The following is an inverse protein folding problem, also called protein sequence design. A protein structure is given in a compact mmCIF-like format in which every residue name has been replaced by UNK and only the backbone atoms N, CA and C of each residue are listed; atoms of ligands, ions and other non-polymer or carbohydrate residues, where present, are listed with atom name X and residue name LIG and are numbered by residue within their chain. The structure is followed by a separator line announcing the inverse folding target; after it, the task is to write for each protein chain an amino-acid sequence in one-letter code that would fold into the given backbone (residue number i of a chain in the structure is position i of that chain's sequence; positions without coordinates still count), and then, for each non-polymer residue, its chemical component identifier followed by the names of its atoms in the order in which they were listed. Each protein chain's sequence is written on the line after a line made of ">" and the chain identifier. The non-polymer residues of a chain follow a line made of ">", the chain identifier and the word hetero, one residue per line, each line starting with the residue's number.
data_IF_652306774203
#
_entry.id   IF_652306774203
#
_cell.length_a   1.000
_cell.length_b   1.000
_cell.length_c   1.000
_cell.angle_alpha   90.00
_cell.angle_beta   90.00
_cell.angle_gamma   90.00
#
_symmetry.space_group_name_H-M   'P 1'
#
loop_
_entity.id
_entity.type
_entity.pdbx_description
1 polymer ?
#
# COMPACT_ATOMS: atom_id res chain seq x y z
N UNK A 1 11.28 24.68 39.39
CA UNK A 1 10.19 23.77 40.20
C UNK A 1 8.88 24.03 39.98
N UNK A 2 8.90 25.69 39.21
CA UNK A 2 7.05 25.68 39.32
C UNK A 2 6.44 25.24 37.61
N UNK A 3 7.33 25.19 36.88
CA UNK A 3 7.23 24.93 35.52
C UNK A 3 7.17 23.03 35.51
N UNK A 4 7.65 22.44 35.96
CA UNK A 4 7.98 20.98 36.12
C UNK A 4 6.19 20.60 36.79
N UNK A 5 5.98 21.36 38.11
CA UNK A 5 4.26 21.04 38.84
C UNK A 5 3.62 21.30 37.72
N UNK A 6 3.41 22.31 36.88
CA UNK A 6 2.48 22.73 36.25
C UNK A 6 2.29 21.48 34.88
N UNK A 7 3.20 20.70 34.02
CA UNK A 7 3.23 19.89 33.68
C UNK A 7 2.53 18.71 33.93
N UNK A 8 3.44 18.32 35.05
CA UNK A 8 2.81 16.88 36.06
C UNK A 8 1.74 16.85 36.51
N UNK A 9 0.74 18.22 37.13
CA UNK A 9 -0.54 18.68 36.81
C UNK A 9 -1.19 18.25 35.61
N UNK A 10 -0.92 19.14 34.57
CA UNK A 10 -1.91 18.77 33.32
C UNK A 10 -1.80 17.83 32.59
N UNK A 11 -0.35 16.89 32.90
CA UNK A 11 -0.84 15.28 32.09
C UNK A 11 -1.21 14.48 33.33
N UNK A 12 -1.87 14.69 34.48
CA UNK A 12 -2.63 14.38 35.48
C UNK A 12 -4.22 14.33 34.74
N UNK A 13 -4.36 15.29 34.07
CA UNK A 13 -5.63 15.93 33.47
C UNK A 13 -6.26 15.30 32.48
N UNK A 14 -5.04 15.23 31.74
CA UNK A 14 -5.34 14.22 30.41
C UNK A 14 -5.58 12.70 30.86
N UNK A 15 -4.65 12.57 31.57
CA UNK A 15 -4.77 11.09 32.07
C UNK A 15 -6.24 10.66 32.46
N UNK A 16 -6.89 11.24 33.48
CA UNK A 16 -8.00 11.10 33.68
C UNK A 16 -9.19 10.99 32.41
N UNK A 17 -9.22 12.14 31.70
CA UNK A 17 -9.83 12.04 30.91
C UNK A 17 -9.44 10.93 30.07
N UNK A 18 -8.26 10.33 29.44
CA UNK A 18 -8.23 9.22 28.71
C UNK A 18 -8.82 8.08 29.54
N UNK A 19 -8.93 8.43 30.89
CA UNK A 19 -9.49 6.81 31.61
C UNK A 19 -11.37 7.06 31.36
N UNK A 20 -11.92 8.11 31.22
CA UNK A 20 -13.06 8.35 31.15
C UNK A 20 -13.33 7.91 29.59
N UNK A 21 -12.91 8.50 28.29
CA UNK A 21 -13.17 7.57 27.10
C UNK A 21 -12.93 6.75 27.17
N UNK A 22 -12.16 5.56 27.77
CA UNK A 22 -11.54 4.55 27.70
C UNK A 22 -12.91 3.52 27.87
N UNK A 23 -13.62 4.13 28.95
CA UNK A 23 -14.88 3.44 29.68
C UNK A 23 -16.20 3.52 28.86
N UNK A 24 -15.77 4.94 28.47
CA UNK A 24 -17.13 5.70 27.32
C UNK A 24 -16.94 4.33 26.21
N UNK A 25 -15.77 4.74 25.71
CA UNK A 25 -15.31 4.12 24.45
C UNK A 25 -16.09 1.99 24.47
N UNK A 26 -15.35 2.02 25.94
CA UNK A 26 -15.55 0.24 26.13
C UNK A 26 -17.27 0.16 25.93
N UNK A 27 -18.04 1.20 26.74
CA UNK A 27 -18.80 1.18 26.82
C UNK A 27 -20.29 0.75 25.17
N UNK A 28 -19.19 1.94 23.93
CA UNK A 28 -20.21 2.10 22.74
C UNK A 28 -19.57 0.20 22.15
N UNK A 29 -18.55 -0.24 22.89
CA UNK A 29 -17.81 -1.14 21.82
C UNK A 29 -18.62 -2.57 22.20
N UNK A 30 -19.63 -2.26 23.38
CA UNK A 30 -20.27 -3.71 23.93
C UNK A 30 -21.71 -3.23 23.93
N UNK A 31 -22.29 -2.29 23.23
CA UNK A 31 -23.97 -1.76 22.93
C UNK A 31 -23.70 -3.35 22.03
N UNK A 32 -25.43 -3.43 22.27
CA UNK A 32 -25.75 -4.80 21.28
C UNK A 32 -26.87 -4.10 20.12
N UNK A 33 -27.56 -2.91 20.67
CA UNK A 33 -28.46 -2.93 19.75
C UNK A 33 -28.40 -1.60 19.23
N UNK A 34 -28.69 -0.68 17.97
CA UNK A 34 -28.78 0.27 17.34
C UNK A 34 -29.17 1.66 18.45
N UNK A 35 -30.09 1.69 19.01
CA UNK A 35 -30.82 2.68 19.88
C UNK A 35 -29.09 2.60 21.23
N UNK A 36 -28.75 1.59 21.50
CA UNK A 36 -27.19 1.79 22.57
C UNK A 36 -26.40 2.38 21.90
N UNK A 37 -26.37 1.70 20.93
CA UNK A 37 -25.17 2.12 19.56
C UNK A 37 -25.01 3.81 19.87
N UNK A 38 -25.91 4.45 19.64
CA UNK A 38 -26.11 5.56 19.12
C UNK A 38 -26.20 6.27 20.25
N UNK A 39 -27.19 6.06 22.00
CA UNK A 39 -26.62 6.63 22.67
C UNK A 39 -25.19 6.41 23.03
N UNK A 40 -24.55 6.17 23.46
CA UNK A 40 -23.17 5.75 23.88
C UNK A 40 -22.26 6.48 23.19
N UNK A 41 -22.17 6.18 21.62
CA UNK A 41 -21.67 7.36 21.06
C UNK A 41 -21.97 8.54 20.66
N UNK A 42 -22.87 9.46 21.15
CA UNK A 42 -23.45 10.51 21.54
C UNK A 42 -23.30 11.03 22.75
N UNK A 43 -22.59 10.17 23.90
CA UNK A 43 -21.80 10.44 25.18
C UNK A 43 -20.09 10.51 24.50
N UNK A 44 -19.71 9.51 23.99
CA UNK A 44 -18.56 9.41 23.61
C UNK A 44 -18.13 10.50 22.70
N UNK A 45 -18.77 11.16 21.89
CA UNK A 45 -18.74 12.13 20.93
C UNK A 45 -18.53 13.41 22.04
N UNK A 46 -19.42 13.93 23.03
CA UNK A 46 -19.34 15.21 23.59
C UNK A 46 -18.24 15.18 25.07
N UNK A 47 -17.80 14.01 25.34
CA UNK A 47 -16.61 13.48 25.87
C UNK A 47 -15.40 13.76 25.52
N UNK A 48 -15.22 12.95 24.00
CA UNK A 48 -14.18 13.73 23.62
C UNK A 48 -13.66 14.66 23.05
N UNK A 49 -14.91 15.58 22.17
CA UNK A 49 -14.80 17.04 21.92
C UNK A 49 -14.49 17.88 23.22
N UNK A 50 -14.98 17.48 24.69
CA UNK A 50 -14.49 18.22 25.96
C UNK A 50 -13.30 18.06 25.62
N UNK A 51 -12.76 16.86 25.53
CA UNK A 51 -11.75 16.32 25.98
C UNK A 51 -10.17 16.91 24.87
N UNK A 52 -10.68 16.90 23.58
CA UNK A 52 -10.22 17.93 23.05
C UNK A 52 -9.54 19.29 22.84
N UNK A 53 -9.99 20.07 24.13
CA UNK A 53 -10.55 21.31 23.90
C UNK A 53 -9.55 21.56 25.19
N UNK A 54 -9.03 20.50 26.02
CA UNK A 54 -7.41 20.90 26.87
C UNK A 54 -5.95 21.14 26.07
N UNK A 55 -5.99 21.38 26.88
CA UNK A 55 -4.04 22.04 26.74
C UNK A 55 -3.15 21.24 26.56
N UNK A 56 -2.36 20.86 25.50
CA UNK A 56 -1.32 19.77 25.30
C UNK A 56 -1.71 18.74 25.20
N UNK A 57 -3.41 18.79 24.23
CA UNK A 57 -4.01 17.45 23.88
C UNK A 57 -3.47 17.02 22.49
N UNK A 58 -2.52 17.75 21.72
CA UNK A 58 -1.98 17.61 20.30
C UNK A 58 -1.12 16.32 20.54
N UNK A 59 -0.10 16.63 21.67
CA UNK A 59 1.31 15.74 21.89
C UNK A 59 0.65 14.72 22.71
N UNK A 60 -0.19 14.05 23.68
CA UNK A 60 -0.61 13.17 24.35
C UNK A 60 -1.15 11.98 23.80
N UNK A 61 -0.38 10.88 23.97
CA UNK A 61 0.02 9.38 23.09
C UNK A 61 -1.88 8.97 22.66
N UNK A 62 -2.55 9.12 23.96
CA UNK A 62 -3.99 8.30 24.20
C UNK A 62 -3.43 6.88 23.84
N UNK A 63 -2.77 6.27 24.28
CA UNK A 63 -2.07 4.64 24.46
C UNK A 63 -3.25 3.71 24.62
N UNK A 64 -4.54 3.88 25.61
CA UNK A 64 -5.24 2.90 26.05
C UNK A 64 -6.75 3.08 25.26
N UNK A 65 -6.60 4.29 24.08
CA UNK A 65 -7.75 4.01 23.57
C UNK A 65 -7.89 3.29 22.35
N UNK A 66 -7.29 1.98 22.14
CA UNK A 66 -6.91 0.95 20.64
C UNK A 66 -7.88 1.27 19.89
N UNK A 67 -8.90 1.48 19.80
CA UNK A 67 -10.34 1.23 18.97
C UNK A 67 -10.24 2.96 18.44
N UNK A 68 -9.27 3.65 18.67
CA UNK A 68 -9.83 5.13 18.02
C UNK A 68 -8.75 5.51 17.38
N UNK A 69 -8.35 5.82 16.11
CA UNK A 69 -7.60 6.14 15.05
C UNK A 69 -6.97 7.41 15.70
N UNK A 70 -5.96 7.28 16.30
CA UNK A 70 -5.15 8.84 16.72
C UNK A 70 -4.31 8.92 15.79
N UNK A 71 -4.04 9.67 14.53
CA UNK A 71 -3.02 10.05 13.55
C UNK A 71 -2.86 11.10 13.53
N UNK A 72 -1.38 11.46 13.78
CA UNK A 72 -0.74 13.08 14.06
C UNK A 72 -0.51 13.16 11.99
N UNK A 73 -0.36 13.91 11.61
CA UNK A 73 0.48 14.86 10.16
C UNK A 73 1.68 14.53 10.62
N UNK A 74 3.01 14.12 9.92
CA UNK A 74 4.26 13.92 10.01
C UNK A 74 4.51 15.51 10.15
N UNK A 75 4.19 16.67 9.92
CA UNK A 75 4.46 18.01 9.51
C UNK A 75 3.92 18.75 11.17
N UNK A 76 2.89 17.69 11.55
CA UNK A 76 2.46 18.23 13.25
C UNK A 76 1.75 19.76 12.77
N UNK A 77 0.90 19.52 11.73
CA UNK A 77 -0.09 20.83 11.58
C UNK A 77 -1.53 20.31 12.09
N UNK A 78 -2.00 19.03 12.18
CA UNK A 78 -3.18 18.84 12.88
C UNK A 78 -2.91 16.92 12.68
N UNK A 79 -4.24 17.22 13.73
CA UNK A 79 -4.64 15.29 14.18
C UNK A 79 -5.86 14.80 14.31
N UNK A 80 -5.83 13.33 13.35
CA UNK A 80 -7.20 13.26 13.20
C UNK A 80 -7.49 12.13 14.37
N UNK A 81 -8.56 12.25 14.90
CA UNK A 81 -8.87 11.32 15.59
C UNK A 81 -11.02 10.65 14.70
N UNK A 82 -10.63 9.30 14.64
CA UNK A 82 -11.69 8.66 13.79
C UNK A 82 -11.89 7.32 14.63
N UNK A 83 -12.93 6.96 14.41
CA UNK A 83 -13.45 5.97 14.78
C UNK A 83 -15.02 5.38 14.45
N UNK A 84 -15.51 4.46 14.10
CA UNK A 84 -17.13 4.02 13.12
C UNK A 84 -17.54 3.09 14.65
N UNK A 85 -19.13 2.99 13.96
CA UNK A 85 -19.86 2.57 14.83
C UNK A 85 -20.52 1.40 13.75
N UNK A 86 -20.89 -0.16 13.79
CA UNK A 86 -20.86 -0.81 13.03
C UNK A 86 -22.51 -1.19 13.54
N UNK A 87 -23.26 -0.84 12.66
CA UNK A 87 -24.64 -0.76 12.84
C UNK A 87 -25.13 -2.40 12.49
N UNK A 88 -26.99 -2.46 13.16
CA UNK A 88 -27.35 -3.96 13.59
C UNK A 88 -27.32 -4.76 12.03
N UNK A 89 -27.45 -3.79 11.46
CA UNK A 89 -27.41 -4.53 9.84
C UNK A 89 -26.60 -4.59 9.08
N UNK A 90 -24.82 -4.25 9.80
CA UNK A 90 -23.47 -4.34 9.72
C UNK A 90 -23.42 -2.95 8.37
N UNK A 91 -24.07 -1.95 8.82
CA UNK A 91 -23.63 -0.66 8.03
C UNK A 91 -22.65 -0.11 8.87
N UNK A 92 -21.53 0.57 8.09
CA UNK A 92 -21.18 0.99 9.35
C UNK A 92 -20.93 2.96 9.23
N UNK A 93 -21.20 3.34 10.35
CA UNK A 93 -21.27 5.03 10.61
C UNK A 93 -19.90 5.44 10.94
N UNK A 94 -19.45 6.42 10.35
CA UNK A 94 -17.97 6.71 10.31
C UNK A 94 -18.27 8.42 11.03
N UNK A 95 -17.28 8.18 12.18
CA UNK A 95 -17.10 9.80 12.77
C UNK A 95 -15.69 10.40 12.86
N UNK A 96 -15.10 11.89 12.64
CA UNK A 96 -13.81 12.12 12.88
C UNK A 96 -13.67 13.12 13.47
N UNK A 97 -13.18 13.67 14.30
CA UNK A 97 -12.46 14.93 14.51
C UNK A 97 -11.36 15.57 14.00
N UNK A 98 -11.03 16.51 13.25
CA UNK A 98 -9.49 17.21 12.94
C UNK A 98 -9.00 17.98 13.75
N UNK A 99 -8.66 17.76 14.65
CA UNK A 99 -7.45 18.62 15.67
C UNK A 99 -6.43 19.72 14.80
N UNK A 100 -6.76 20.82 14.45
CA UNK A 100 -5.86 21.98 14.10
C UNK A 100 -4.94 22.64 14.59
N UNK A 101 -3.47 23.15 14.76
CA UNK A 101 -3.65 24.36 15.08
C UNK A 101 -3.95 25.88 14.50
N UNK A 102 -4.28 26.78 14.89
CA UNK A 102 -4.81 27.61 14.24
C UNK A 102 -3.67 28.94 14.47
N UNK A 103 -2.37 29.31 13.93
CA UNK A 103 -1.65 30.43 13.98
C UNK A 103 -1.78 31.13 14.14
N UNK A 104 -3.26 31.84 13.78
CA UNK A 104 -3.20 33.10 14.14
C UNK A 104 -3.85 33.63 15.35
N UNK A 105 -4.89 32.44 16.02
CA UNK A 105 -5.12 32.65 17.55
C UNK A 105 -4.42 32.00 18.43
N UNK A 106 -3.58 30.87 17.70
CA UNK A 106 -2.58 30.20 18.89
C UNK A 106 -3.42 29.11 19.71
N UNK A 107 -4.09 28.91 18.91
CA UNK A 107 -5.11 27.88 19.56
C UNK A 107 -5.71 26.96 18.80
N UNK A 108 -5.69 25.74 19.36
CA UNK A 108 -6.59 23.99 18.13
C UNK A 108 -7.96 24.53 18.17
N UNK A 109 -8.34 24.39 17.31
CA UNK A 109 -9.37 24.17 16.42
C UNK A 109 -9.93 22.58 16.16
N UNK A 110 -11.38 22.55 16.38
CA UNK A 110 -11.75 21.28 16.19
C UNK A 110 -12.62 21.38 14.94
N UNK A 111 -12.45 20.87 14.22
CA UNK A 111 -13.38 20.26 12.80
C UNK A 111 -14.01 19.16 12.47
N UNK A 112 -15.30 19.11 12.84
CA UNK A 112 -16.10 18.02 12.99
C UNK A 112 -16.40 17.19 11.55
N UNK A 113 -15.99 16.25 10.90
CA UNK A 113 -16.19 15.80 9.65
C UNK A 113 -17.78 14.87 9.77
N UNK A 114 -18.72 15.35 9.16
CA UNK A 114 -20.15 14.86 9.12
C UNK A 114 -20.23 13.57 8.47
N UNK A 115 -20.45 12.61 8.72
CA UNK A 115 -20.81 11.76 7.65
C UNK A 115 -22.25 11.82 6.94
N UNK A 116 -21.90 11.56 5.82
CA UNK A 116 -23.61 11.77 4.57
C UNK A 116 -23.63 10.59 3.51
N UNK A 117 -22.65 9.98 4.11
CA UNK A 117 -22.88 8.29 3.54
C UNK A 117 -23.14 7.86 2.55
N UNK A 118 -22.20 8.25 1.48
CA UNK A 118 -22.45 7.65 -0.04
C UNK A 118 -20.91 7.92 -0.68
N UNK A 119 -19.87 7.03 -0.78
CA UNK A 119 -18.84 7.49 -1.38
C UNK A 119 -18.64 7.75 -2.87
N UNK A 120 -19.75 6.57 -3.39
CA UNK A 120 -19.60 6.54 -4.79
C UNK A 120 -20.44 7.80 -5.65
N UNK A 121 -21.18 8.78 -4.87
CA UNK A 121 -21.75 10.05 -5.42
C UNK A 121 -21.15 10.89 -5.28
N UNK A 122 -19.93 10.76 -4.25
CA UNK A 122 -18.67 12.06 -4.55
C UNK A 122 -17.07 11.67 -4.45
N UNK A 123 -16.86 10.74 -5.28
CA UNK A 123 -16.05 10.30 -6.00
C UNK A 123 -15.22 11.59 -7.17
N UNK A 124 -16.29 11.63 -7.63
CA UNK A 124 -15.46 12.79 -8.58
C UNK A 124 -15.91 14.57 -8.04
N UNK A 125 -16.52 14.67 -7.15
CA UNK A 125 -16.42 15.81 -6.30
C UNK A 125 -15.49 16.58 -5.25
N UNK A 126 -15.53 17.55 -4.86
CA UNK A 126 -15.13 18.24 -3.92
C UNK A 126 -15.85 18.29 -2.56
N UNK A 127 -15.28 17.69 -1.57
CA UNK A 127 -16.42 17.59 -0.47
C UNK A 127 -15.57 18.57 0.42
N UNK A 128 -16.79 19.09 1.67
CA UNK A 128 -16.30 19.89 2.78
C UNK A 128 -16.55 18.99 3.77
N UNK A 129 -16.28 19.60 4.89
CA UNK A 129 -15.99 18.93 6.36
C UNK A 129 -17.48 18.37 6.64
N UNK A 130 -19.13 19.03 6.10
CA UNK A 130 -20.27 18.78 6.04
C UNK A 130 -20.98 17.87 5.42
N UNK A 131 -19.91 17.57 4.05
CA UNK A 131 -20.49 16.55 3.37
C UNK A 131 -19.47 15.16 3.13
N UNK A 132 -19.15 15.15 4.29
CA UNK A 132 -17.95 14.01 4.03
C UNK A 132 -18.52 12.81 4.04
N UNK A 133 -17.71 12.06 3.42
CA UNK A 133 -18.40 10.41 2.83
C UNK A 133 -18.33 9.28 4.17
N UNK A 134 -17.13 9.49 4.96
CA UNK A 134 -17.22 8.40 5.76
C UNK A 134 -16.00 7.45 5.70
N UNK A 135 -14.97 7.44 6.46
CA UNK A 135 -13.41 6.35 6.11
C UNK A 135 -13.20 6.29 7.78
N UNK A 136 -12.30 5.22 7.63
CA UNK A 136 -11.36 5.11 8.36
C UNK A 136 -9.98 5.14 8.04
N UNK A 137 -9.20 6.25 8.34
CA UNK A 137 -8.11 6.93 7.85
C UNK A 137 -7.44 6.53 9.02
N UNK A 138 -5.77 5.95 8.10
CA UNK A 138 -4.78 4.66 8.52
C UNK A 138 -3.69 5.65 8.39
N UNK A 139 -3.34 6.45 7.34
CA UNK A 139 -2.19 7.29 6.47
C UNK A 139 -2.24 8.56 6.24
N UNK A 140 -1.37 9.40 6.89
CA UNK A 140 -1.34 10.81 5.98
C UNK A 140 -0.01 10.99 5.21
N UNK A 141 0.21 11.48 4.40
CA UNK A 141 1.36 11.72 3.64
C UNK A 141 1.24 13.29 3.00
N UNK A 142 2.26 14.33 3.90
CA UNK A 142 2.11 15.76 3.19
C UNK A 142 2.53 15.68 1.98
N UNK A 143 2.22 16.35 1.01
CA UNK A 143 3.14 16.81 -0.48
C UNK A 143 2.41 18.06 -0.78
N UNK A 144 2.66 18.72 -1.53
CA UNK A 144 2.64 19.88 -1.78
C UNK A 144 2.21 19.89 -3.49
N UNK A 145 1.25 21.15 -3.91
CA UNK A 145 0.65 21.42 -5.31
C UNK A 145 0.85 22.40 -5.19
N UNK A 146 1.38 23.46 -5.98
CA UNK A 146 1.61 24.52 -6.34
C UNK A 146 1.55 25.78 -4.73
N UNK A 147 2.37 25.50 -3.74
CA UNK A 147 2.96 26.18 -3.20
C UNK A 147 2.20 26.03 -1.79
N UNK A 148 0.83 24.90 -2.06
CA UNK A 148 0.03 25.04 -1.33
C UNK A 148 0.19 23.12 -0.81
N UNK A 149 0.24 23.22 0.82
CA UNK A 149 -0.10 22.30 1.56
C UNK A 149 -1.33 21.03 0.89
N UNK A 150 -1.40 20.31 0.64
CA UNK A 150 -1.98 18.84 0.43
C UNK A 150 -1.70 17.85 1.01
N UNK A 151 -2.82 17.35 1.97
CA UNK A 151 -2.36 16.11 2.46
C UNK A 151 -3.21 14.71 2.26
N UNK A 152 -1.95 13.86 1.45
CA UNK A 152 -2.56 12.82 0.79
C UNK A 152 -2.65 11.54 1.56
N UNK A 153 -4.30 11.58 1.99
CA UNK A 153 -5.19 10.41 2.86
C UNK A 153 -4.92 8.80 2.37
N UNK A 154 -4.55 7.99 3.32
CA UNK A 154 -5.20 6.36 3.30
C UNK A 154 -6.15 6.24 3.90
N UNK A 155 -7.59 5.64 3.58
CA UNK A 155 -8.39 4.91 3.98
C UNK A 155 -9.17 3.91 3.65
N UNK A 156 -9.83 3.29 4.95
CA UNK A 156 -10.66 2.41 4.81
C UNK A 156 -12.21 2.19 5.13
N UNK A 157 -13.07 1.83 4.17
CA UNK A 157 -14.60 1.66 4.49
C UNK A 157 -14.97 0.41 4.39
N UNK A 158 -15.91 0.21 5.36
CA UNK A 158 -16.46 -1.52 5.73
C UNK A 158 -17.55 -1.10 4.62
N UNK A 159 -18.03 -0.41 3.37
CA UNK A 159 -18.78 -0.60 2.35
C UNK A 159 -19.98 -1.49 2.52
N UNK A 160 -20.26 -2.49 2.60
CA UNK A 160 -21.48 -3.54 2.43
C UNK A 160 -20.98 -4.74 3.54
N UNK A 161 -22.14 -5.59 3.51
CA UNK A 161 -22.08 -6.66 3.94
C UNK A 161 -21.22 -7.76 2.90
N UNK A 162 -20.90 -7.40 1.52
CA UNK A 162 -19.93 -8.12 0.57
C UNK A 162 -18.91 -7.63 0.37
N UNK A 163 -18.90 -6.32 0.36
CA UNK A 163 -17.85 -5.52 -0.01
C UNK A 163 -17.05 -4.70 0.43
N UNK A 164 -15.67 -4.08 0.83
CA UNK A 164 -14.62 -3.50 1.03
C UNK A 164 -14.45 -1.85 0.21
N UNK A 165 -14.16 -0.79 1.01
CA UNK A 165 -13.36 -0.42 -0.36
C UNK A 165 -11.87 0.33 0.95
N UNK A 166 -11.11 0.29 -0.34
CA UNK A 166 -9.76 1.17 0.47
C UNK A 166 -9.56 2.06 -0.62
N UNK A 167 -9.21 3.37 0.42
CA UNK A 167 -9.16 5.06 -1.41
C UNK A 167 -7.73 5.57 -0.87
N UNK A 168 -7.80 6.60 -1.21
CA UNK A 168 -6.86 7.85 -1.80
C UNK A 168 -7.58 8.87 -2.02
N UNK A 169 -7.54 10.28 -1.03
CA UNK A 169 -8.14 11.11 -0.97
C UNK A 169 -7.15 12.12 -0.74
N UNK A 170 -7.49 13.24 -0.93
CA UNK A 170 -6.52 14.78 -1.07
C UNK A 170 -7.18 15.52 0.25
N UNK A 171 -6.86 15.87 1.09
CA UNK A 171 -6.96 17.07 1.92
C UNK A 171 -6.42 17.78 1.81
N UNK A 172 -7.04 19.41 2.20
CA UNK A 172 -6.75 20.28 2.12
C UNK A 172 -7.35 21.59 3.26
N UNK A 173 -6.58 22.48 3.56
CA UNK A 173 -7.31 23.90 4.27
C UNK A 173 -7.31 25.14 3.86
N UNK A 174 -8.69 25.03 4.05
CA UNK A 174 -8.77 26.62 3.02
C UNK A 174 -9.35 27.60 5.01
N UNK A 175 -8.44 28.37 5.72
CA UNK A 175 -8.07 28.53 6.67
C UNK A 175 -8.97 27.91 7.97
N UNK A 176 -10.15 27.76 8.24
CA UNK A 176 -10.67 26.61 9.27
C UNK A 176 -11.62 25.52 8.84
N UNK A 177 -11.58 25.92 7.60
CA UNK A 177 -12.43 25.07 6.91
C UNK A 177 -11.51 23.41 6.30
N UNK A 178 -12.22 22.53 6.04
CA UNK A 178 -11.41 21.28 5.75
C UNK A 178 -12.26 21.13 4.21
N UNK A 179 -11.04 20.77 3.09
CA UNK A 179 -11.66 20.25 1.85
C UNK A 179 -10.80 19.14 1.16
N UNK A 180 -11.77 18.37 1.06
CA UNK A 180 -11.13 17.17 0.69
C UNK A 180 -11.50 17.00 -1.32
N UNK A 181 -10.96 15.99 -2.11
CA UNK A 181 -11.20 15.76 -3.52
C UNK A 181 -10.27 16.92 -4.59
N UNK A 182 -8.82 16.88 -3.72
CA UNK A 182 -7.92 17.84 -4.99
C UNK A 182 -8.15 16.72 -6.03
N UNK A 183 -8.07 17.19 -6.92
CA UNK A 183 -7.98 16.71 -8.51
C UNK A 183 -6.34 16.44 -8.22
N UNK A 184 -5.34 15.33 -7.96
CA UNK A 184 -3.88 15.26 -7.89
C UNK A 184 -4.04 13.79 -8.39
N UNK A 185 -4.53 13.24 -8.73
CA UNK A 185 -4.05 11.41 -8.79
C UNK A 185 -4.62 11.37 -10.13
N UNK A 186 -3.74 11.29 -11.29
CA UNK A 186 -3.43 10.70 -12.23
C UNK A 186 -3.02 9.21 -13.03
N UNK A 187 -4.45 8.64 -13.33
CA UNK A 187 -4.42 7.35 -14.24
C UNK A 187 -4.71 7.97 -15.21
N UNK A 188 -3.49 6.99 -16.50
CA UNK A 188 -3.61 7.01 -17.71
C UNK A 188 -3.81 8.62 -17.82
N UNK A 189 -4.60 9.28 -18.67
CA UNK A 189 -4.47 10.64 -18.94
C UNK A 189 -5.64 11.35 -18.71
N UNK A 190 -6.24 10.76 -17.54
CA UNK A 190 -7.33 11.26 -16.22
C UNK A 190 -7.03 11.66 -15.33
N UNK A 191 -7.34 12.98 -14.36
CA UNK A 191 -7.03 13.10 -13.25
C UNK A 191 -8.40 13.29 -12.34
N UNK A 192 -8.31 12.69 -11.65
CA UNK A 192 -8.94 12.16 -10.61
C UNK A 192 -8.88 12.62 -9.20
N UNK A 193 -10.02 12.85 -8.81
CA UNK A 193 -9.94 13.32 -6.76
C UNK A 193 -10.29 12.74 -6.12
N UNK A 194 -10.59 11.35 -6.04
CA UNK A 194 -10.44 10.49 -5.13
C UNK A 194 -10.11 8.77 -6.33
N UNK A 195 -9.32 8.23 -5.57
CA UNK A 195 -9.43 6.75 -6.21
C UNK A 195 -10.06 5.78 -5.23
N UNK A 196 -10.99 5.34 -5.34
CA UNK A 196 -11.83 4.48 -4.18
C UNK A 196 -11.48 2.97 -5.22
N UNK A 197 -11.09 1.29 -4.11
CA UNK A 197 -11.03 0.30 -4.82
C UNK A 197 -11.74 -0.44 -3.45
N UNK A 198 -12.84 -0.99 -4.60
CA UNK A 198 -13.41 -1.94 -3.82
C UNK A 198 -13.23 -3.81 -4.34
N UNK A 199 -13.88 -4.27 -3.28
CA UNK A 199 -12.95 -5.52 -3.20
C UNK A 199 -13.78 -6.36 -2.18
N UNK A 200 -13.74 -7.59 -2.28
CA UNK A 200 -14.07 -8.34 -1.83
C UNK A 200 -14.08 -8.32 -0.16
N UNK A 201 -15.16 -8.10 0.42
CA UNK A 201 -15.02 -8.63 1.97
C UNK A 201 -14.26 -9.85 2.53
N UNK A 202 -13.98 -11.27 1.17
CA UNK A 202 -13.54 -12.35 1.76
C UNK A 202 -11.66 -12.13 1.52
N UNK A 203 -11.62 -11.11 0.94
CA UNK A 203 -10.07 -10.53 0.24
C UNK A 203 -9.53 -9.60 1.05
N UNK A 204 -8.11 -9.63 1.18
CA UNK A 204 -7.33 -8.33 1.72
C UNK A 204 -6.83 -7.93 0.85
N UNK A 205 -6.82 -6.69 0.93
CA UNK A 205 -6.21 -5.84 -0.19
C UNK A 205 -5.18 -4.72 0.61
N UNK A 206 -3.89 -4.63 -0.30
CA UNK A 206 -2.33 -4.16 0.58
C UNK A 206 -3.13 -2.44 -0.01
N UNK A 207 -2.79 -1.67 1.05
CA UNK A 207 -2.46 -0.01 0.33
C UNK A 207 -1.75 0.84 1.14
N UNK A 208 -0.88 0.99 0.84
CA UNK A 208 0.58 1.00 1.95
C UNK A 208 1.28 1.85 1.52
N UNK A 209 1.74 3.21 1.78
CA UNK A 209 2.67 4.04 1.77
C UNK A 209 4.13 3.55 2.25
N UNK A 210 5.45 3.42 1.16
CA UNK A 210 6.72 3.05 1.13
C UNK A 210 7.56 4.46 1.03
N UNK A 211 7.69 4.71 2.30
CA UNK A 211 8.51 5.71 2.58
C UNK A 211 9.81 5.89 1.94
N UNK A 212 10.63 4.82 2.01
CA UNK A 212 11.62 4.79 1.13
C UNK A 212 11.72 4.82 -0.04
N UNK A 213 10.78 4.73 -0.77
CA UNK A 213 10.30 4.66 -2.50
C UNK A 213 9.50 5.84 -2.48
N UNK A 214 9.00 6.44 -1.74
CA UNK A 214 8.70 7.59 -1.66
C UNK A 214 7.49 7.18 -2.26
N UNK A 215 6.49 6.63 -2.52
CA UNK A 215 5.43 5.67 -2.90
C UNK A 215 3.95 5.53 -2.58
N UNK A 216 2.96 5.05 -3.20
CA UNK A 216 1.82 4.64 -2.33
C UNK A 216 1.93 3.15 -3.21
N UNK A 217 1.95 2.63 -2.51
CA UNK A 217 1.93 0.78 -3.24
C UNK A 217 0.78 0.03 -2.45
N UNK A 218 -0.06 -0.58 -3.65
CA UNK A 218 -1.34 -1.29 -3.53
C UNK A 218 -1.13 -2.49 -4.56
N UNK A 219 -1.92 -3.63 -3.80
CA UNK A 219 -2.43 -4.94 -4.66
C UNK A 219 -3.22 -4.48 -5.98
N UNK A 220 -2.97 -5.03 -7.00
CA UNK A 220 -3.92 -4.80 -8.37
C UNK A 220 -5.04 -5.68 -7.98
N UNK A 221 -6.14 -5.27 -8.13
CA UNK A 221 -7.66 -6.22 -8.20
C UNK A 221 -8.12 -6.49 -9.60
N UNK A 222 -8.35 -7.75 -9.83
CA UNK A 222 -8.66 -8.90 -10.48
C UNK A 222 -9.87 -9.04 -10.30
N UNK A 223 -11.38 -9.24 -11.20
CA UNK A 223 -12.32 -10.37 -10.51
C UNK A 223 -11.60 -11.58 -10.66
N UNK A 224 -12.49 -12.21 -9.49
CA UNK A 224 -12.38 -14.19 -9.37
C UNK A 224 -12.20 -14.93 -10.90
N UNK A 225 -13.00 -14.36 -11.33
CA UNK A 225 -13.18 -14.82 -13.02
C UNK A 225 -13.50 -14.01 -13.97
N UNK A 226 -13.74 -14.12 -15.04
CA UNK A 226 -13.56 -13.10 -16.29
C UNK A 226 -14.70 -12.27 -16.20
N UNK A 227 -15.99 -13.64 -16.12
CA UNK A 227 -17.46 -13.08 -16.61
C UNK A 227 -17.74 -12.49 -14.96
N UNK A 228 -17.31 -12.07 -13.98
CA UNK A 228 -17.29 -11.11 -12.71
C UNK A 228 -16.73 -10.03 -13.30
N UNK A 229 -16.30 -9.78 -14.27
CA UNK A 229 -16.02 -8.14 -14.55
C UNK A 229 -16.84 -6.91 -14.22
N UNK A 230 -17.10 -5.80 -13.68
CA UNK A 230 -17.42 -5.01 -12.92
C UNK A 230 -18.42 -5.34 -11.76
N UNK A 231 -18.31 -6.14 -11.16
CA UNK A 231 -19.09 -7.08 -10.19
C UNK A 231 -18.01 -6.59 -9.05
N UNK A 232 -17.56 -5.82 -8.10
CA UNK A 232 -16.50 -5.41 -7.36
C UNK A 232 -16.48 -6.04 -6.67
N UNK A 233 -17.33 -6.49 -6.19
CA UNK A 233 -17.56 -7.41 -4.52
C UNK A 233 -16.94 -9.26 -4.60
N UNK A 234 -16.35 -9.25 -6.04
CA UNK A 234 -15.68 -10.58 -6.25
C UNK A 234 -14.50 -10.18 -7.15
N UNK A 235 -13.73 -8.97 -6.70
CA UNK A 235 -12.69 -8.43 -6.99
C UNK A 235 -11.17 -8.65 -5.41
N UNK A 236 -10.36 -9.19 -6.55
CA UNK A 236 -9.49 -10.07 -5.50
C UNK A 236 -8.29 -9.31 -5.68
N UNK A 237 -6.95 -9.38 -4.79
CA UNK A 237 -5.88 -9.21 -5.23
C UNK A 237 -5.12 -10.30 -6.08
N UNK A 238 -4.41 -10.09 -7.51
CA UNK A 238 -4.51 -10.92 -8.37
C UNK A 238 -2.57 -11.26 -7.65
N UNK A 239 -2.21 -10.91 -6.54
CA UNK A 239 -0.09 -10.67 -6.32
C UNK A 239 0.30 -10.16 -6.88
N UNK A 240 -0.21 -8.76 -8.27
CA UNK A 240 0.38 -8.03 -8.68
C UNK A 240 0.40 -7.01 -7.87
N UNK A 241 1.48 -5.81 -7.95
CA UNK A 241 1.33 -4.84 -7.48
C UNK A 241 0.83 -3.65 -8.68
N UNK A 242 0.47 -2.43 -8.26
CA UNK A 242 0.50 -1.52 -9.03
C UNK A 242 1.07 0.11 -7.58
N UNK A 243 2.02 1.02 -8.07
CA UNK A 243 1.81 1.95 -7.52
C UNK A 243 1.42 3.72 -8.21
N UNK A 244 1.62 4.52 -6.74
CA UNK A 244 1.63 5.76 -7.45
C UNK A 244 2.87 6.92 -6.95
N UNK A 245 3.43 7.45 -7.63
CA UNK A 245 4.68 8.36 -7.39
C UNK A 245 4.08 9.88 -7.58
N UNK A 246 4.36 10.62 -6.72
CA UNK A 246 4.14 12.08 -6.54
C UNK A 246 5.76 12.56 -7.48
N UNK A 247 4.63 13.18 -8.70
CA UNK A 247 5.88 13.85 -9.54
C UNK A 247 5.31 14.76 -9.64
N UNK A 248 5.68 15.90 -10.50
CA UNK A 248 5.26 17.47 -10.76
C UNK A 248 3.78 17.64 -10.21
N UNK A 249 3.61 17.93 -8.93
CA UNK A 249 2.65 18.29 -8.37
C UNK A 249 1.50 17.33 -8.54
N UNK A 250 1.36 15.87 -8.87
CA UNK A 250 0.70 14.76 -8.65
C UNK A 250 1.23 12.97 -8.27
N UNK A 251 -0.10 12.82 -8.04
CA UNK A 251 0.71 11.11 -7.88
C UNK A 251 0.39 10.39 -9.09
N UNK A 252 1.01 10.10 -9.85
CA UNK A 252 0.81 8.96 -11.09
C UNK A 252 1.06 8.05 -10.85
N UNK A 253 -0.59 7.24 -11.40
CA UNK A 253 -0.18 5.78 -11.30
C UNK A 253 0.98 4.64 -12.39
N UNK A 254 1.63 3.63 -12.03
CA UNK A 254 2.03 2.74 -12.24
C UNK A 254 1.62 1.36 -11.97
N UNK A 255 1.60 0.74 -13.37
CA UNK A 255 0.88 -0.37 -13.40
C UNK A 255 1.88 -1.38 -13.26
N UNK A 256 2.01 -2.72 -13.00
CA UNK A 256 2.57 -3.59 -12.79
C UNK A 256 3.58 -3.39 -12.11
N UNK A 257 4.62 -2.52 -10.86
CA UNK A 257 5.44 -2.75 -10.53
C UNK A 257 5.87 -4.26 -9.67
N UNK A 258 7.63 -3.89 -9.63
CA UNK A 258 7.69 -5.10 -8.53
C UNK A 258 7.67 -4.57 -6.93
N UNK A 259 7.05 -4.85 -6.14
CA UNK A 259 6.70 -4.65 -4.42
C UNK A 259 7.79 -4.86 -3.57
N UNK A 260 9.28 -4.69 -4.26
CA UNK A 260 10.02 -4.91 -2.98
C UNK A 260 10.80 -3.53 -2.48
N UNK A 261 10.84 -3.57 -1.38
CA UNK A 261 11.65 -2.19 -0.44
C UNK A 261 12.88 -1.46 -0.59
N UNK A 262 13.50 -2.08 -1.65
CA UNK A 262 14.85 -1.14 -2.11
C UNK A 262 14.89 -1.43 -3.82
N UNK A 263 14.54 -0.50 -4.50
CA UNK A 263 14.87 -0.12 -5.81
C UNK A 263 15.83 0.30 -6.58
N UNK A 264 17.30 0.68 -5.03
CA UNK A 264 18.29 1.05 -5.18
C UNK A 264 19.41 -0.09 -4.70
N UNK A 265 19.39 -1.44 -4.53
CA UNK A 265 19.70 -2.30 -4.20
C UNK A 265 20.07 -3.07 -5.63
N UNK A 266 21.32 -2.60 -5.93
CA UNK A 266 21.65 -3.30 -7.33
C UNK A 266 22.32 -4.46 -6.84
N UNK A 267 21.67 -5.98 -6.82
CA UNK A 267 21.45 -7.06 -6.90
C UNK A 267 23.09 -7.22 -7.26
N UNK A 268 23.85 -7.38 -5.67
CA UNK A 268 25.46 -8.28 -5.61
C UNK A 268 25.20 -9.29 -5.39
N UNK A 269 25.65 -10.22 -6.19
CA UNK A 269 26.50 -11.43 -5.74
C UNK A 269 27.76 -11.95 -5.20
N UNK A 270 28.32 -12.31 -3.91
CA UNK A 270 29.31 -12.18 -3.38
C UNK A 270 29.69 -13.60 -3.97
N UNK A 271 30.48 -14.05 -5.12
CA UNK A 271 30.98 -15.07 -5.26
C UNK A 271 32.58 -15.58 -4.37
N UNK A 272 32.64 -16.87 -3.94
CA UNK A 272 33.90 -17.22 -3.58
C UNK A 272 34.25 -18.41 -4.46
N UNK A 273 35.62 -18.03 -4.56
CA UNK A 273 36.38 -19.12 -5.51
C UNK A 273 38.09 -19.01 -4.84
N UNK A 274 38.72 -19.89 -5.00
CA UNK A 274 40.06 -20.46 -4.85
C UNK A 274 40.77 -19.65 -5.78
N UNK A 275 41.46 -18.96 -5.70
CA UNK A 275 42.58 -18.10 -6.46
C UNK A 275 43.91 -19.21 -5.83
N UNK A 276 45.11 -19.50 -7.13
CA UNK A 276 46.35 -20.24 -7.16
C UNK A 276 47.51 -20.00 -7.37
N UNK A 277 48.18 -19.40 -6.64
CA UNK A 277 48.99 -18.99 -7.43
C UNK A 277 50.48 -19.64 -7.91
N UNK A 278 51.02 -19.26 -8.36
CA UNK A 278 52.34 -19.44 -9.70
C UNK A 278 52.88 -20.69 -8.06
N UNK A 279 52.92 -20.79 -7.25
CA UNK A 279 53.59 -21.67 -6.59
C UNK A 279 52.76 -22.84 -6.16
N UNK A 280 51.54 -22.82 -6.66
CA UNK A 280 50.46 -23.62 -5.75
C UNK A 280 49.47 -23.68 -4.58
N UNK A 281 49.82 -22.29 -4.35
CA UNK A 281 48.87 -21.93 -2.72
C UNK A 281 47.56 -21.73 -3.09
N UNK A 282 46.68 -22.23 -2.17
CA UNK A 282 45.07 -21.74 -3.22
C UNK A 282 44.56 -20.88 -1.57
N UNK A 283 43.94 -19.13 -2.39
CA UNK A 283 43.58 -18.75 -1.26
C UNK A 283 42.24 -18.25 -1.66
N UNK A 284 41.10 -18.52 -0.83
CA UNK A 284 39.90 -18.14 -0.92
C UNK A 284 39.44 -16.76 -1.25
N UNK A 285 39.15 -16.22 -2.71
CA UNK A 285 39.20 -14.54 -2.66
C UNK A 285 37.42 -14.56 -2.87
N UNK A 286 37.01 -13.40 -2.01
CA UNK A 286 35.47 -12.81 -2.26
C UNK A 286 35.80 -11.91 -2.92
N UNK A 287 34.63 -11.90 -4.36
CA UNK A 287 34.32 -11.06 -5.30
C UNK A 287 32.94 -10.90 -5.09
N UNK A 288 32.51 -9.43 -4.75
CA UNK A 288 31.49 -8.66 -5.49
C UNK A 288 31.02 -8.46 -6.55
N UNK A 289 30.55 -9.19 -7.26
CA UNK A 289 29.68 -8.74 -8.73
C UNK A 289 28.04 -8.76 -9.22
N UNK A 290 28.24 -7.32 -9.46
CA UNK A 290 26.64 -6.61 -10.17
C UNK A 290 26.10 -7.81 -11.04
N UNK A 291 24.54 -8.08 -10.52
CA UNK A 291 24.10 -9.50 -11.17
C UNK A 291 22.96 -8.63 -12.11
N UNK A 292 24.45 -8.34 -13.12
CA UNK A 292 23.09 -8.02 -14.29
C UNK A 292 22.85 -9.54 -14.83
N UNK A 293 21.85 -9.96 -15.35
CA UNK A 293 21.64 -10.95 -15.81
C UNK A 293 21.96 -11.56 -17.15
N UNK A 294 23.16 -11.83 -17.77
CA UNK A 294 23.87 -12.69 -18.79
C UNK A 294 22.71 -13.59 -19.08
N UNK A 295 22.75 -13.50 -20.55
CA UNK A 295 21.82 -14.62 -21.54
C UNK A 295 23.00 -15.74 -21.72
N UNK A 296 22.74 -16.86 -20.44
CA UNK A 296 23.80 -18.20 -20.81
C UNK A 296 24.08 -18.41 -22.30
N UNK A 297 23.02 -17.96 -23.22
CA UNK A 297 23.73 -18.34 -24.26
C UNK A 297 24.55 -17.45 -25.37
N UNK A 298 24.49 -16.25 -24.80
CA UNK A 298 25.76 -15.31 -25.53
C UNK A 298 26.68 -15.26 -25.79
N UNK A 299 27.31 -15.34 -26.85
CA UNK A 299 28.74 -15.69 -26.84
C UNK A 299 29.93 -14.92 -26.19
N UNK A 300 29.45 -13.85 -25.94
CA UNK A 300 29.90 -13.01 -24.97
C UNK A 300 30.19 -13.08 -23.10
N UNK A 301 29.46 -14.48 -22.64
CA UNK A 301 29.47 -14.86 -21.75
C UNK A 301 30.58 -15.74 -21.04
N UNK A 302 31.69 -14.43 -20.39
CA UNK A 302 32.78 -15.34 -19.59
C UNK A 302 32.66 -15.85 -18.73
N UNK A 303 31.73 -16.82 -19.04
CA UNK A 303 31.23 -18.48 -18.37
C UNK A 303 31.70 -19.26 -19.39
N UNK A 304 31.31 -19.22 -20.33
CA UNK A 304 31.78 -20.11 -21.63
C UNK A 304 30.15 -20.54 -21.65
N UNK A 305 29.63 -20.57 -23.02
CA UNK A 305 28.24 -21.45 -23.10
C UNK A 305 28.17 -22.82 -22.77
N UNK A 306 27.06 -22.94 -21.89
CA UNK A 306 26.42 -23.92 -20.87
C UNK A 306 25.56 -24.48 -20.99
N UNK A 307 25.16 -25.66 -21.88
CA UNK A 307 24.46 -26.14 -22.49
C UNK A 307 23.58 -27.07 -21.48
N UNK A 308 22.30 -26.40 -21.21
CA UNK A 308 21.31 -26.96 -19.57
C UNK A 308 20.71 -27.63 -20.01
N UNK A 309 20.57 -29.41 -19.84
CA UNK A 309 19.99 -30.09 -19.83
C UNK A 309 19.67 -31.03 -18.99
N UNK A 310 17.99 -30.18 -18.73
CA UNK A 310 17.28 -30.77 -17.62
C UNK A 310 17.34 -32.31 -17.17
N UNK A 311 17.51 -33.04 -15.61
CA UNK A 311 17.18 -34.44 -15.28
C UNK A 311 15.85 -34.61 -14.67
N UNK A 312 14.99 -34.79 -15.44
CA UNK A 312 13.78 -35.22 -14.80
C UNK A 312 13.97 -36.39 -13.95
N UNK A 313 13.79 -36.88 -12.58
CA UNK A 313 13.72 -37.95 -12.13
C UNK A 313 13.01 -39.05 -12.05
N UNK A 314 13.44 -40.23 -12.89
CA UNK A 314 12.92 -41.31 -12.93
C UNK A 314 14.09 -42.64 -13.45
N UNK A 315 14.28 -43.20 -12.42
CA UNK A 315 15.55 -44.47 -12.20
C UNK A 315 16.79 -44.35 -12.22
N UNK A 316 17.20 -44.05 -10.99
CA UNK A 316 18.17 -44.87 -10.90
C UNK A 316 18.23 -46.46 -11.06
N UNK A 317 18.98 -46.81 -11.94
CA UNK A 317 19.58 -47.65 -12.45
C UNK A 317 20.94 -47.58 -12.92
N UNK A 318 21.77 -48.28 -13.23
CA UNK A 318 23.20 -48.52 -14.43
C UNK A 318 24.48 -47.63 -14.52
N UNK A 319 24.74 -47.36 -13.06
CA UNK A 319 25.94 -46.73 -12.70
C UNK A 319 26.95 -47.47 -11.67
N UNK A 320 27.01 -48.64 -11.56
CA UNK A 320 27.35 -49.74 -11.28
C UNK A 320 27.95 -50.81 -12.05
N UNK A 321 29.03 -50.75 -13.68
CA UNK A 321 29.35 -51.59 -14.17
C UNK A 321 30.76 -50.72 -14.78
N UNK A 322 31.84 -50.89 -14.86
CA UNK A 322 32.85 -50.59 -15.71
C UNK A 322 33.63 -49.37 -15.77
N UNK A 323 34.64 -49.53 -14.93
CA UNK A 323 35.64 -48.52 -15.22
C UNK A 323 36.24 -49.79 -16.10
N UNK A 324 36.98 -49.91 -17.13
CA UNK A 324 38.52 -49.99 -17.72
C UNK A 324 38.72 -49.55 -19.32
N UNK A 325 39.41 -48.94 -19.77
CA UNK A 325 39.89 -47.93 -20.45
C UNK A 325 40.22 -49.08 -22.13
N UNK A 326 40.61 -48.66 -23.32
CA UNK A 326 41.40 -47.73 -24.09
C UNK A 326 40.57 -46.63 -25.54
N UNK A 327 41.19 -45.25 -25.40
CA UNK A 327 41.92 -44.91 -26.81
C UNK A 327 41.23 -45.23 -28.06
N UNK A 328 41.12 -45.36 -29.03
CA UNK A 328 41.55 -44.61 -30.61
C UNK A 328 41.18 -43.39 -31.26
N UNK A 329 41.52 -43.15 -32.24
CA UNK A 329 41.74 -41.76 -33.02
C UNK A 329 41.06 -41.23 -33.63
N UNK A 330 41.01 -39.88 -33.74
CA UNK A 330 40.79 -39.25 -34.91
C UNK A 330 39.88 -39.59 -36.30
N UNK A 331 38.92 -39.11 -36.64
CA UNK A 331 39.20 -38.85 -38.53
C UNK A 331 37.98 -38.01 -38.78
N UNK A 332 38.35 -36.74 -39.04
CA UNK A 332 37.52 -36.06 -40.08
C UNK A 332 36.55 -36.22 -40.80
N UNK A 333 35.97 -35.30 -41.21
CA UNK A 333 34.85 -35.63 -42.26
C UNK A 333 33.77 -34.17 -41.76
N UNK A 334 33.80 -33.21 -43.06
CA UNK A 334 33.39 -32.01 -43.70
C UNK A 334 31.93 -33.14 -44.70
N UNK A 335 31.07 -32.61 -44.22
CA UNK A 335 30.20 -32.59 -45.19
C UNK A 335 29.09 -31.32 -45.03
N UNK A 336 29.11 -30.67 -46.00
CA UNK A 336 27.92 -29.27 -46.03
C UNK A 336 26.82 -30.25 -47.08
N UNK A 337 25.31 -30.09 -47.01
CA UNK A 337 24.56 -29.93 -47.57
C UNK A 337 22.67 -30.00 -47.33
N UNK A 338 22.10 -28.48 -47.66
CA UNK A 338 20.95 -28.25 -48.10
C UNK A 338 19.63 -28.54 -47.00
N UNK A 339 18.91 -27.82 -46.64
CA UNK A 339 17.59 -27.39 -47.18
C UNK A 339 16.62 -27.97 -47.33
N UNK A 340 15.67 -28.20 -46.63
CA UNK A 340 13.82 -28.10 -46.79
C UNK A 340 13.17 -27.49 -45.76
N UNK A 341 12.69 -26.76 -45.86
CA UNK A 341 11.48 -26.30 -46.99
C UNK A 341 10.07 -27.50 -46.05
N UNK A 342 9.63 -26.69 -45.53
CA UNK A 342 8.05 -27.50 -45.53
C UNK A 342 7.49 -27.01 -44.12
N UNK A 343 6.49 -26.24 -44.04
CA UNK A 343 5.28 -25.95 -44.27
C UNK A 343 4.61 -24.45 -44.17
N UNK A 344 4.09 -23.49 -44.76
CA UNK A 344 2.84 -22.34 -44.11
C UNK A 344 1.27 -23.17 -43.71
N UNK A 345 1.01 -22.57 -42.92
CA UNK A 345 -0.27 -21.65 -43.18
C UNK A 345 -1.17 -22.55 -42.76
N UNK A 346 -2.41 -22.55 -42.54
CA UNK A 346 -3.08 -21.24 -41.82
C UNK A 346 -4.54 -21.14 -41.75
N UNK A 347 -4.79 -20.06 -40.82
CA UNK A 347 -6.07 -19.49 -40.34
C UNK A 347 -6.14 -18.68 -39.54
N UNK A 348 -6.44 -17.54 -40.13
CA UNK A 348 -7.37 -15.86 -39.73
C UNK A 348 -7.22 -15.59 -41.23
N UNK A 349 -9.00 -16.03 -41.87
CA UNK A 349 -9.68 -15.54 -43.13
C UNK A 349 -10.42 -13.55 -42.34
N UNK A 350 -9.60 -12.74 -41.97
CA UNK A 350 -10.47 -11.12 -42.17
C UNK A 350 -11.33 -11.56 -43.23
N UNK A 351 -12.77 -10.96 -43.14
CA UNK A 351 -13.96 -10.10 -44.11
C UNK A 351 -14.26 -9.11 -44.01
N UNK A 352 -13.68 -8.60 -44.44
CA UNK A 352 -14.38 -6.90 -44.52
C UNK A 352 -14.55 -6.84 -46.20
N UNK A 353 -16.12 -6.04 -46.55
CA UNK A 353 -16.00 -4.99 -47.19
C UNK A 353 -17.14 -5.45 -48.24
N UNK A 354 -18.79 -4.57 -48.20
CA UNK A 354 -18.83 -3.42 -48.79
C UNK A 354 -19.51 -2.39 -48.02
#
# INVERSE_FOLDING_TARGET
>A
MFVFFLEAQQDSVLYHKEVQLKNSLDKLRKAENNQEKEKYNNEFQLLLKETLLTKDVFSYPFSSLKTLGTIKSPDNTFRLFNWNVEMDDRSNQFFCYILKYDEKKKKYKIIELKDKSDLHLVQDQIVDENSWYGCLYYKIIPTEKNGKNIYTLLGWDGNSTVSNIKLIDALSFQGEHARFGSSIFKVKNNSFKRLCFEYSKRAFMSLNYDEKGQRIVMDHLSPESPNLEGFREYYVPDLSYDDMVFKNNKWNLREDVIGINNPNKEKTKTIQYANVNSKGEQTIVKKEIKDKWINPSDDQNPAGSSVHVAQLPEHIKEINSKENKPQEKEKTGRKRYKKNEFSMNPYLKKVKRK
#
